data_IF_755650205186
#
_entry.id   IF_755650205186
#
_cell.length_a   1.000
_cell.length_b   1.000
_cell.length_c   1.000
_cell.angle_alpha   90.00
_cell.angle_beta   90.00
_cell.angle_gamma   90.00
#
_symmetry.space_group_name_H-M   'P 1'
#
loop_
_entity.id
_entity.type
_entity.pdbx_description
1 polymer ?
#
# COMPACT_ATOMS: atom_id res chain seq x y z
N UNK A 1 -12.63 -6.11 -2.36
CA UNK A 1 -10.89 -6.08 -2.58
C UNK A 1 -10.94 -5.21 -4.53
N UNK A 2 -9.98 -4.45 -3.85
CA UNK A 2 -9.83 -3.11 -4.68
C UNK A 2 -8.45 -3.13 -5.39
N UNK A 3 -8.29 -3.37 -6.21
CA UNK A 3 -6.47 -3.27 -6.82
C UNK A 3 -6.62 -1.99 -7.38
N UNK A 4 -5.15 -1.46 -7.21
CA UNK A 4 -4.88 -0.54 -7.42
C UNK A 4 -2.78 -0.22 -8.22
N UNK A 5 -3.08 1.00 -8.95
CA UNK A 5 -2.02 0.70 -10.04
C UNK A 5 -0.56 1.25 -8.87
N UNK A 6 0.28 0.74 -9.21
CA UNK A 6 1.42 1.08 -8.30
C UNK A 6 1.91 2.85 -8.77
N UNK A 7 1.62 3.29 -10.17
CA UNK A 7 1.50 4.73 -10.34
C UNK A 7 0.88 5.65 -9.38
N UNK A 8 -0.53 5.20 -8.66
CA UNK A 8 -1.49 5.58 -8.79
C UNK A 8 -1.39 6.12 -7.16
N UNK A 9 -0.72 4.72 -6.66
CA UNK A 9 -0.43 5.15 -5.56
C UNK A 9 1.04 6.36 -5.29
N UNK A 10 1.97 5.65 -5.64
CA UNK A 10 2.76 6.46 -6.26
C UNK A 10 2.40 8.31 -6.53
N UNK A 11 1.51 8.56 -6.62
CA UNK A 11 0.76 9.68 -6.81
C UNK A 11 -0.10 10.34 -5.93
N UNK A 12 -0.62 9.43 -5.11
CA UNK A 12 -1.48 9.71 -3.44
C UNK A 12 -0.17 9.75 -2.79
N UNK A 13 0.89 9.15 -2.77
CA UNK A 13 1.73 9.26 -1.77
C UNK A 13 2.65 10.53 -2.12
N UNK A 14 2.64 11.28 -3.29
CA UNK A 14 3.04 12.27 -3.29
C UNK A 14 2.69 13.68 -3.54
N UNK A 15 0.74 13.59 -2.97
CA UNK A 15 0.16 14.42 -2.32
C UNK A 15 0.52 14.27 -1.02
N UNK A 16 1.08 13.54 -0.17
CA UNK A 16 1.02 13.37 1.19
C UNK A 16 2.39 13.28 1.96
N UNK A 17 3.74 13.98 1.44
CA UNK A 17 4.76 13.64 2.03
C UNK A 17 5.45 12.92 3.30
N UNK A 18 4.29 13.61 4.10
CA UNK A 18 4.37 12.96 5.46
C UNK A 18 3.70 11.90 6.48
N UNK A 19 3.21 11.05 5.16
CA UNK A 19 2.58 10.34 5.70
C UNK A 19 3.08 8.63 5.59
N UNK A 20 2.37 7.55 6.31
CA UNK A 20 2.77 6.25 5.72
C UNK A 20 2.37 5.41 4.41
N UNK A 21 2.57 4.45 4.46
CA UNK A 21 2.09 3.79 3.52
C UNK A 21 0.49 2.98 3.79
N UNK A 22 0.68 2.92 5.05
CA UNK A 22 -0.75 2.30 5.89
C UNK A 22 -1.67 2.75 5.65
N UNK A 23 -1.02 4.40 6.26
CA UNK A 23 -2.12 5.55 6.15
C UNK A 23 -2.76 6.35 4.90
N UNK A 24 -1.50 6.26 4.18
CA UNK A 24 -2.06 6.61 3.00
C UNK A 24 -3.45 5.77 2.21
N UNK A 25 -3.29 4.30 2.45
CA UNK A 25 -4.47 3.43 2.20
C UNK A 25 -5.41 3.50 2.61
N UNK A 26 -5.65 3.94 3.97
CA UNK A 26 -6.23 3.81 4.87
C UNK A 26 -6.59 2.15 5.42
N UNK A 27 -5.95 1.47 5.74
CA UNK A 27 -5.60 -0.33 5.74
C UNK A 27 -4.72 0.01 7.36
N UNK A 28 -4.49 -1.25 8.05
CA UNK A 28 -4.30 -1.86 9.46
C UNK A 28 -3.05 -1.80 8.95
N UNK A 29 -2.80 -3.05 8.02
CA UNK A 29 -1.15 -3.00 7.91
C UNK A 29 -0.90 -3.57 6.15
N UNK A 30 0.22 -2.89 5.34
CA UNK A 30 0.76 -2.99 3.94
C UNK A 30 1.61 -4.82 4.20
N UNK A 31 1.38 -5.72 3.51
CA UNK A 31 2.20 -6.56 3.16
C UNK A 31 2.87 -6.44 2.06
N UNK A 32 3.81 -6.97 2.19
CA UNK A 32 5.07 -7.27 1.05
C UNK A 32 4.80 -8.70 -0.23
N UNK A 33 5.04 -8.34 -1.44
CA UNK A 33 4.78 -9.42 -2.37
C UNK A 33 6.16 -9.26 -3.21
N UNK A 34 7.02 -10.19 -3.19
CA UNK A 34 7.91 -10.06 -4.33
C UNK A 34 7.65 -10.33 -5.41
N UNK A 35 6.39 -11.03 -5.66
CA UNK A 35 5.78 -11.22 -7.25
C UNK A 35 5.01 -10.29 -7.71
N UNK A 36 4.86 -9.23 -6.81
CA UNK A 36 4.08 -7.76 -7.15
C UNK A 36 5.24 -7.19 -7.85
N UNK A 37 4.80 -6.25 -8.61
CA UNK A 37 5.77 -5.51 -9.42
C UNK A 37 5.33 -3.89 -9.28
N UNK A 38 3.86 -4.10 -9.98
CA UNK A 38 3.50 -2.69 -10.57
C UNK A 38 1.69 -2.10 -10.26
N UNK A 39 1.35 -3.19 -9.01
CA UNK A 39 0.21 -3.23 -8.45
C UNK A 39 -0.61 -3.42 -7.07
N UNK A 40 -1.13 -2.62 -6.48
CA UNK A 40 -1.40 -2.81 -5.16
C UNK A 40 -3.00 -3.50 -4.71
N UNK A 41 -2.80 -4.39 -3.81
CA UNK A 41 -4.19 -5.11 -3.09
C UNK A 41 -4.25 -5.23 -2.23
N UNK A 42 -5.86 -4.43 -2.57
CA UNK A 42 -6.49 -4.07 -0.87
C UNK A 42 -7.88 -4.97 -0.57
N UNK A 43 -7.42 -5.39 0.51
CA UNK A 43 -8.33 -6.62 0.70
C UNK A 43 -9.13 -6.15 1.77
N UNK A 44 -10.45 -5.97 1.88
CA UNK A 44 -11.92 -5.66 2.49
C UNK A 44 -12.01 -6.32 3.88
N UNK A 45 -12.06 -6.65 5.06
CA UNK A 45 -12.52 -7.83 5.64
C UNK A 45 -11.60 -8.92 5.97
N UNK A 46 -10.15 -8.93 6.29
CA UNK A 46 -9.07 -9.83 7.09
C UNK A 46 -9.55 -9.37 8.25
N UNK A 47 -10.15 -10.42 9.17
CA UNK A 47 -10.40 -10.11 10.51
C UNK A 47 -11.14 -9.37 11.41
N UNK A 48 -11.65 -8.50 10.25
CA UNK A 48 -12.89 -6.86 10.42
C UNK A 48 -11.50 -5.87 10.39
N UNK A 49 -10.74 -5.88 9.72
CA UNK A 49 -9.26 -4.99 9.07
C UNK A 49 -9.56 -4.81 7.80
N UNK A 50 -8.99 -3.75 7.09
CA UNK A 50 -8.38 -3.72 5.55
C UNK A 50 -6.75 -4.08 5.59
N UNK A 51 -6.39 -4.59 4.88
CA UNK A 51 -5.01 -4.85 4.71
C UNK A 51 -4.80 -4.76 3.09
N UNK A 52 -3.34 -4.03 3.01
CA UNK A 52 -2.94 -3.91 1.85
C UNK A 52 -1.71 -5.03 1.35
N UNK A 53 -1.58 -5.46 -0.05
CA UNK A 53 -0.42 -5.92 -0.91
C UNK A 53 0.05 -5.43 -1.72
N UNK A 54 1.48 -5.14 -1.40
CA UNK A 54 2.34 -3.90 -1.98
C UNK A 54 3.64 -4.81 -2.75
N UNK A 55 4.31 -4.40 -4.07
CA UNK A 55 5.19 -4.50 -4.07
C UNK A 55 6.21 -4.52 -3.03
N UNK A 56 7.34 -5.30 -2.97
CA UNK A 56 8.39 -4.62 -1.77
C UNK A 56 8.93 -3.45 -1.70
N UNK A 57 9.39 -2.92 -2.79
CA UNK A 57 10.08 -1.89 -3.49
C UNK A 57 9.45 -0.51 -2.93
N UNK A 58 7.91 -0.88 -2.92
CA UNK A 58 6.77 -0.27 -2.61
C UNK A 58 6.83 0.29 -1.09
N UNK A 59 6.41 -1.23 -0.58
CA UNK A 59 6.92 -0.22 0.64
C UNK A 59 8.18 -0.02 1.85
N UNK A 60 9.36 -0.55 1.05
CA UNK A 60 10.46 0.15 1.26
C UNK A 60 10.44 1.37 1.56
N UNK A 61 10.33 1.99 -0.13
CA UNK A 61 10.53 3.13 -0.09
C UNK A 61 9.38 4.36 0.51
N UNK A 62 8.23 3.64 0.97
CA UNK A 62 7.45 4.32 2.20
C UNK A 62 7.41 4.07 3.57
N UNK A 63 8.68 2.93 3.28
CA UNK A 63 8.71 2.78 5.13
C UNK A 63 9.08 3.54 6.29
N UNK A 64 8.95 5.51 6.07
CA UNK A 64 9.35 6.06 7.15
C UNK A 64 8.96 6.46 8.34
N UNK A 65 9.86 5.37 9.13
CA UNK A 65 11.21 5.01 9.84
C UNK A 65 11.45 4.00 10.55
#
# INVERSE_FOLDING_TARGET
MQRLQRAAVEELMAGRPDTTLEAALEVFEVFVSGSLTDEVYILDDVAGKRIAIAPTTLKDKYRRG
#
